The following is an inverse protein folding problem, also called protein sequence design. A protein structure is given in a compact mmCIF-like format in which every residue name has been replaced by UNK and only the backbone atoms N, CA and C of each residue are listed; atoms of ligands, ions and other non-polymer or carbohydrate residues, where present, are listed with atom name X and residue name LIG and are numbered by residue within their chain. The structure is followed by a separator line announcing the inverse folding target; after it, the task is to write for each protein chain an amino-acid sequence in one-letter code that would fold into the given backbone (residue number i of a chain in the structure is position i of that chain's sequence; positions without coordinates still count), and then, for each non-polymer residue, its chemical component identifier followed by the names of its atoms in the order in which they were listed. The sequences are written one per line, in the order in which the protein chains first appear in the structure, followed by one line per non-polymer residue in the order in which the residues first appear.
data_IF_890292661966
#
_entry.id   IF_890292661966
#
_cell.length_a   1.000
_cell.length_b   1.000
_cell.length_c   1.000
_cell.angle_alpha   90.00
_cell.angle_beta   90.00
_cell.angle_gamma   90.00
#
_symmetry.space_group_name_H-M   'P 1'
#
loop_
_entity.id
_entity.type
_entity.pdbx_description
1 polymer ?
#
# COMPACT_ATOMS: atom_id res chain seq x y z
N UNK A 1 -15.48 7.57 -12.89
CA UNK A 1 -13.78 8.36 -12.62
C UNK A 1 -13.50 8.01 -11.82
N UNK A 2 -12.16 7.05 -11.11
CA UNK A 2 -11.68 6.36 -9.88
C UNK A 2 -10.61 6.66 -10.15
N UNK A 3 -10.09 7.95 -9.41
CA UNK A 3 -8.63 7.87 -9.14
C UNK A 3 -8.20 7.03 -8.70
N UNK A 4 -7.00 6.54 -9.10
CA UNK A 4 -6.44 4.82 -8.37
C UNK A 4 -5.34 5.58 -8.34
N UNK A 5 -5.08 6.78 -7.82
CA UNK A 5 -4.06 7.40 -7.32
C UNK A 5 -4.10 6.87 -5.91
N UNK A 6 -2.64 5.51 -5.36
CA UNK A 6 -2.33 5.42 -4.33
C UNK A 6 -1.22 6.22 -4.11
N UNK A 7 -1.33 7.17 -3.24
CA UNK A 7 -0.30 8.14 -2.83
C UNK A 7 0.87 7.36 -2.14
N UNK A 8 1.82 6.94 -3.32
CA UNK A 8 2.99 6.45 -2.61
C UNK A 8 4.17 6.91 -1.64
N UNK A 9 3.97 8.40 -1.84
CA UNK A 9 4.66 9.22 -1.18
C UNK A 9 4.33 8.86 0.15
N UNK A 10 3.52 8.44 0.71
CA UNK A 10 3.50 8.48 2.49
C UNK A 10 4.62 7.46 2.79
N UNK A 11 5.01 6.58 2.11
CA UNK A 11 6.13 5.70 2.51
C UNK A 11 7.43 6.88 2.52
N UNK A 12 7.76 6.99 1.05
CA UNK A 12 9.08 8.21 1.21
C UNK A 12 8.79 9.35 1.95
N UNK A 13 7.80 10.07 2.74
CA UNK A 13 8.10 10.99 3.12
C UNK A 13 8.35 10.73 4.95
N UNK A 14 8.14 9.09 5.14
CA UNK A 14 8.32 8.94 6.64
C UNK A 14 9.16 7.56 6.44
N UNK A 15 10.41 7.53 5.71
CA UNK A 15 11.60 7.08 5.45
C UNK A 15 12.31 7.17 6.18
N UNK A 16 12.58 7.98 6.97
CA UNK A 16 13.22 8.53 7.94
C UNK A 16 12.97 7.72 9.22
N UNK A 17 11.72 7.84 9.55
CA UNK A 17 10.95 7.24 10.88
C UNK A 17 11.37 5.68 10.98
N UNK A 18 11.19 5.18 9.35
CA UNK A 18 11.11 3.60 9.36
C UNK A 18 12.79 3.41 9.48
N UNK A 19 13.81 4.30 8.60
CA UNK A 19 15.10 3.66 9.03
C UNK A 19 15.51 3.95 10.86
N UNK A 20 15.30 4.51 11.22
CA UNK A 20 15.04 5.00 12.61
C UNK A 20 14.31 3.93 13.27
N UNK A 21 13.59 2.99 13.44
CA UNK A 21 13.33 2.25 13.67
C UNK A 21 13.83 0.71 13.65
N UNK A 22 14.43 0.92 12.27
CA UNK A 22 14.75 -0.41 11.73
C UNK A 22 16.24 -0.51 12.57
N UNK A 23 17.17 0.73 13.26
CA UNK A 23 18.03 0.53 14.08
C UNK A 23 17.88 0.65 15.39
N UNK A 24 16.22 1.08 16.43
CA UNK A 24 16.02 1.23 17.39
C UNK A 24 15.41 -0.11 17.48
N UNK A 25 14.10 -0.52 17.12
CA UNK A 25 13.20 -1.29 17.37
C UNK A 25 12.74 -2.38 15.95
N UNK A 26 13.62 -3.21 15.81
CA UNK A 26 13.27 -4.03 14.60
C UNK A 26 11.61 -4.71 14.73
N UNK A 27 11.73 -5.13 15.71
CA UNK A 27 9.94 -5.58 15.76
C UNK A 27 9.12 -4.89 15.64
N UNK A 28 9.41 -3.74 15.92
CA UNK A 28 7.91 -2.14 15.62
C UNK A 28 8.21 -2.19 14.57
N UNK A 29 9.58 -1.95 13.74
CA UNK A 29 9.55 -2.16 12.06
C UNK A 29 9.27 -3.24 11.23
N UNK A 30 8.88 -4.69 11.62
CA UNK A 30 8.65 -5.56 11.15
C UNK A 30 6.74 -5.23 11.16
N UNK A 31 6.07 -4.96 11.91
CA UNK A 31 4.74 -4.92 12.38
C UNK A 31 4.41 -3.47 11.49
N UNK A 32 5.04 -3.03 11.45
CA UNK A 32 4.48 -1.53 10.34
C UNK A 32 4.16 -1.97 9.27
N UNK A 33 5.96 -2.30 8.80
CA UNK A 33 6.16 -3.21 7.01
C UNK A 33 4.78 -4.11 6.56
N UNK A 34 4.87 -4.87 7.51
CA UNK A 34 3.77 -5.44 7.78
C UNK A 34 2.09 -5.37 6.93
N UNK A 35 1.52 -4.55 8.38
CA UNK A 35 0.30 -4.38 8.44
C UNK A 35 0.17 -2.94 6.81
N UNK A 36 1.36 -2.05 6.36
CA UNK A 36 1.39 -1.44 5.27
C UNK A 36 1.60 -2.21 3.74
N UNK A 37 1.91 -3.41 4.01
CA UNK A 37 2.03 -4.42 2.56
C UNK A 37 0.74 -4.92 2.76
N UNK A 38 -0.16 -5.30 3.69
CA UNK A 38 -2.05 -5.98 3.87
C UNK A 38 -2.63 -5.07 2.86
N UNK A 39 -2.68 -3.87 4.04
CA UNK A 39 -3.25 -2.73 3.24
C UNK A 39 -2.95 -2.44 1.96
N UNK A 40 -2.20 -2.02 1.45
CA UNK A 40 -1.65 -1.97 -0.17
C UNK A 40 -2.46 -2.89 -0.95
N UNK A 41 -1.97 -4.48 -0.65
CA UNK A 41 -2.62 -5.53 -1.07
C UNK A 41 -4.03 -5.66 -1.23
N UNK A 42 -4.66 -5.00 -0.40
CA UNK A 42 -6.32 -4.93 -0.01
C UNK A 42 -6.45 -3.85 -1.62
N UNK A 43 -6.21 -3.04 -1.23
CA UNK A 43 -6.01 -1.50 -1.88
C UNK A 43 -6.36 -1.90 -3.54
N UNK A 44 -5.07 -2.50 -3.63
CA UNK A 44 -4.66 -2.84 -5.20
C UNK A 44 -5.56 -3.83 -5.92
N UNK A 45 -6.13 -5.16 -4.82
CA UNK A 45 -6.78 -6.02 -4.96
C UNK A 45 -8.08 -5.74 -5.60
N UNK A 46 -8.81 -4.53 -4.74
CA UNK A 46 -9.69 -3.93 -5.08
C UNK A 46 -9.59 -2.86 -6.72
N UNK A 47 -8.70 -2.36 -6.89
CA UNK A 47 -8.44 -1.83 -8.09
C UNK A 47 -8.66 -2.90 -9.36
N UNK A 48 -7.88 -3.72 -8.92
CA UNK A 48 -7.46 -4.98 -9.85
C UNK A 48 -9.12 -5.58 -10.20
N UNK A 49 -10.34 -5.69 -9.25
CA UNK A 49 -11.47 -6.34 -9.54
C UNK A 49 -12.36 -5.11 -9.83
N UNK A 50 -12.08 -3.95 -9.91
CA UNK A 50 -13.03 -2.61 -10.21
C UNK A 50 -12.63 -2.60 -11.98
N UNK A 51 -11.46 -3.00 -11.87
CA UNK A 51 -10.46 -2.98 -13.48
C UNK A 51 -11.24 -4.16 -14.59
N UNK A 52 -11.07 -5.76 -13.83
CA UNK A 52 -11.98 -6.33 -14.31
C UNK A 52 -13.19 -6.58 -14.53
N UNK A 53 -14.05 -5.70 -13.95
CA UNK A 53 -15.36 -5.91 -13.69
C UNK A 53 -15.42 -4.86 -15.01
N UNK A 54 -14.95 -3.87 -15.53
CA UNK A 54 -15.64 -2.87 -16.26
C UNK A 54 -15.01 -4.12 -17.37
N UNK A 55 -14.09 -4.49 -17.62
CA UNK A 55 -13.22 -4.87 -18.76
C UNK A 55 -14.67 -6.03 -19.38
N UNK A 56 -15.13 -6.76 -18.39
CA UNK A 56 -15.86 -7.88 -18.66
C UNK A 56 -17.50 -7.10 -19.15
N UNK A 57 -18.09 -6.23 -18.48
CA UNK A 57 -18.72 -5.50 -19.01
C UNK A 57 -18.80 -4.66 -20.64
N UNK A 58 -17.60 -5.02 -20.82
CA UNK A 58 -16.95 -3.67 -22.38
C UNK A 58 -16.66 -4.95 -23.99
N UNK A 59 -17.05 -6.34 -23.30
CA UNK A 59 -17.38 -7.66 -24.05
C UNK A 59 -18.78 -7.87 -24.21
#
# INVERSE_FOLDING_TARGET
MTNYEVPQNALLRNRFFYEFLLTSDRQIADEIRREYIDTLSKVYFSYFKAYSTKLIKLQ
#
